data_IF_233652196121
#
_entry.id   IF_233652196121
#
_cell.length_a   1.000
_cell.length_b   1.000
_cell.length_c   1.000
_cell.angle_alpha   90.00
_cell.angle_beta   90.00
_cell.angle_gamma   90.00
#
_symmetry.space_group_name_H-M   'P 1'
#
loop_
_entity.id
_entity.type
_entity.pdbx_description
1 polymer ?
#
# COMPACT_ATOMS: atom_id res chain seq x y z
N UNK A 1 -4.18 -2.94 -28.02
CA UNK A 1 -4.36 -2.59 -26.98
C UNK A 1 -2.82 -2.48 -26.96
N UNK A 2 -2.43 -0.76 -26.89
CA UNK A 2 -0.96 -1.01 -26.05
C UNK A 2 -0.88 -0.68 -25.30
N UNK A 3 0.45 -1.03 -24.48
CA UNK A 3 0.74 -0.22 -22.66
C UNK A 3 0.51 1.05 -22.95
N UNK A 4 0.79 1.75 -23.53
CA UNK A 4 1.05 3.52 -23.39
C UNK A 4 -0.62 3.99 -23.81
N UNK A 5 -1.64 3.40 -24.44
CA UNK A 5 -3.00 3.03 -24.39
C UNK A 5 -3.38 3.15 -23.36
N UNK A 6 -3.06 2.03 -22.81
CA UNK A 6 -3.80 1.84 -20.95
C UNK A 6 -3.11 2.47 -19.82
N UNK A 7 -2.07 3.20 -20.71
CA UNK A 7 -1.60 4.07 -19.27
C UNK A 7 -2.24 5.74 -19.24
N UNK A 8 -2.63 5.76 -20.82
CA UNK A 8 -3.24 7.20 -20.57
C UNK A 8 -4.89 7.14 -20.40
N UNK A 9 -5.28 5.48 -20.55
CA UNK A 9 -6.56 5.75 -20.16
C UNK A 9 -7.32 5.71 -18.54
N UNK A 10 -5.62 4.96 -18.08
CA UNK A 10 -5.82 4.27 -16.94
C UNK A 10 -5.42 6.21 -16.03
N UNK A 11 -4.33 6.52 -16.25
CA UNK A 11 -4.32 8.44 -15.66
C UNK A 11 -5.34 8.97 -16.37
N UNK A 12 -6.44 9.08 -17.54
CA UNK A 12 -7.91 9.90 -17.27
C UNK A 12 -8.57 9.38 -16.38
N UNK A 13 -8.67 8.03 -16.44
CA UNK A 13 -9.82 7.07 -15.33
C UNK A 13 -9.67 7.67 -13.68
N UNK A 14 -8.04 8.15 -13.22
CA UNK A 14 -7.77 8.41 -11.88
C UNK A 14 -7.66 10.03 -12.00
N UNK A 15 -7.58 11.04 -12.81
CA UNK A 15 -7.64 12.25 -12.80
C UNK A 15 -6.04 12.45 -12.66
N UNK A 16 -5.36 11.67 -12.92
CA UNK A 16 -3.80 12.07 -13.09
C UNK A 16 -2.99 12.44 -13.65
N UNK A 17 -2.71 13.67 -13.55
CA UNK A 17 -2.00 14.72 -14.75
C UNK A 17 0.17 13.95 -14.70
N UNK A 18 0.45 12.72 -15.04
CA UNK A 18 1.22 12.19 -14.59
C UNK A 18 2.44 11.16 -15.58
N UNK A 19 3.13 11.22 -16.30
CA UNK A 19 3.77 10.03 -16.94
C UNK A 19 4.39 8.92 -16.34
N UNK A 20 3.87 7.95 -16.42
CA UNK A 20 4.63 6.47 -16.24
C UNK A 20 5.66 6.18 -16.87
N UNK A 21 7.13 5.97 -16.21
CA UNK A 21 7.97 5.37 -16.83
C UNK A 21 8.11 4.32 -17.15
N UNK A 22 7.31 3.24 -18.24
CA UNK A 22 7.25 1.81 -17.50
C UNK A 22 8.19 0.82 -17.68
N UNK A 23 9.66 1.21 -18.41
CA UNK A 23 10.50 1.14 -19.20
C UNK A 23 11.36 0.68 -17.20
N UNK A 24 11.43 2.26 -16.80
CA UNK A 24 12.37 1.97 -15.45
C UNK A 24 11.17 1.74 -14.26
N UNK A 25 9.96 1.31 -14.08
CA UNK A 25 9.41 0.65 -13.48
C UNK A 25 9.33 -1.34 -13.30
N UNK A 26 9.52 -1.49 -14.67
CA UNK A 26 9.78 -2.46 -15.30
C UNK A 26 11.22 -3.28 -14.86
N UNK A 27 11.98 -2.47 -14.71
CA UNK A 27 13.37 -2.87 -14.68
C UNK A 27 13.64 -3.03 -12.88
N UNK A 28 13.22 -2.16 -12.24
CA UNK A 28 12.74 -1.31 -11.05
C UNK A 28 12.08 -3.07 -10.08
N UNK A 29 10.76 -3.11 -11.22
CA UNK A 29 10.32 -4.75 -9.93
C UNK A 29 11.02 -5.78 -10.29
N UNK A 30 11.58 -6.07 -11.44
CA UNK A 30 12.70 -7.19 -11.64
C UNK A 30 13.30 -7.34 -10.86
N UNK A 31 14.38 -6.12 -10.54
CA UNK A 31 15.07 -6.11 -9.26
C UNK A 31 14.85 -6.75 -7.87
N UNK A 32 13.80 -6.14 -7.65
CA UNK A 32 13.13 -6.02 -6.46
C UNK A 32 12.36 -7.86 -6.04
N UNK A 33 11.79 -8.00 -7.32
CA UNK A 33 11.39 -9.64 -7.30
C UNK A 33 12.30 -10.54 -7.21
N UNK A 34 13.49 -10.31 -7.63
CA UNK A 34 14.33 -10.94 -7.68
C UNK A 34 15.40 -11.19 -5.97
N UNK A 35 15.73 -10.09 -6.04
CA UNK A 35 16.70 -10.22 -4.87
C UNK A 35 15.85 -9.93 -2.99
N UNK A 36 14.44 -9.74 -3.40
CA UNK A 36 13.81 -9.17 -1.78
C UNK A 36 12.89 -10.27 -1.74
N UNK A 37 11.23 -10.74 -2.54
CA UNK A 37 10.40 -11.43 -2.46
C UNK A 37 9.72 -11.25 -3.91
N UNK A 38 8.99 -12.46 -4.51
CA UNK A 38 8.19 -12.11 -5.38
C UNK A 38 7.10 -10.98 -5.58
N UNK A 39 6.42 -10.86 -4.13
CA UNK A 39 5.51 -9.77 -4.48
C UNK A 39 6.47 -8.42 -4.07
N UNK A 40 7.71 -8.46 -3.99
CA UNK A 40 8.68 -6.88 -3.58
C UNK A 40 8.49 -6.34 -5.14
N UNK A 41 8.23 -6.87 -6.20
CA UNK A 41 8.00 -5.99 -7.27
C UNK A 41 6.68 -5.04 -7.93
N UNK A 42 5.61 -5.65 -7.30
CA UNK A 42 4.56 -4.81 -7.71
C UNK A 42 4.37 -3.60 -6.15
N UNK A 43 5.03 -4.21 -4.83
CA UNK A 43 4.55 -3.21 -3.92
C UNK A 43 6.02 -1.69 -3.52
N UNK A 44 6.94 -2.44 -4.71
CA UNK A 44 8.06 -1.32 -4.90
C UNK A 44 7.31 -0.35 -5.76
N UNK A 45 6.85 -0.76 -7.21
CA UNK A 45 6.42 0.38 -7.86
C UNK A 45 4.98 0.93 -7.20
N UNK A 46 4.25 0.70 -6.95
CA UNK A 46 3.13 1.21 -5.97
C UNK A 46 3.94 2.37 -5.36
N UNK A 47 4.57 1.95 -4.24
CA UNK A 47 5.29 2.63 -3.12
C UNK A 47 5.99 3.77 -3.80
N UNK A 48 6.81 3.63 -4.95
CA UNK A 48 7.62 4.18 -5.70
C UNK A 48 6.36 5.67 -5.76
N UNK A 49 5.53 5.17 -6.52
CA UNK A 49 4.15 6.05 -7.07
C UNK A 49 4.04 6.81 -5.84
N UNK A 50 3.83 6.64 -4.77
CA UNK A 50 3.11 7.05 -3.80
C UNK A 50 4.13 7.83 -3.45
N UNK A 51 5.09 7.71 -3.17
CA UNK A 51 6.43 8.56 -2.63
C UNK A 51 6.13 9.97 -3.41
N UNK A 52 6.29 9.56 -4.88
CA UNK A 52 6.52 10.32 -6.39
C UNK A 52 5.13 11.90 -5.90
N UNK A 53 4.06 11.07 -5.72
CA UNK A 53 2.71 12.06 -5.53
C UNK A 53 2.71 12.63 -4.04
N UNK A 54 3.50 12.69 -3.10
CA UNK A 54 3.37 12.81 -1.68
C UNK A 54 4.80 13.76 -1.91
N UNK A 55 5.30 14.10 -2.82
CA UNK A 55 6.56 14.45 -3.00
C UNK A 55 6.43 15.34 -4.12
N UNK A 56 5.03 15.71 -5.11
CA UNK A 56 5.70 16.39 -6.21
C UNK A 56 6.22 16.59 -6.94
N UNK A 57 6.72 14.64 -7.07
CA UNK A 57 7.89 14.25 -7.79
C UNK A 57 8.21 14.43 -9.20
N UNK A 58 9.08 15.64 -10.02
CA UNK A 58 9.24 15.08 -10.95
C UNK A 58 10.37 14.28 -11.38
N UNK A 59 9.91 13.97 -12.94
CA UNK A 59 10.73 12.81 -13.60
C UNK A 59 12.01 12.25 -13.06
N UNK A 60 13.01 13.31 -13.04
CA UNK A 60 14.06 13.28 -12.66
C UNK A 60 14.25 13.09 -11.11
N UNK A 61 13.51 13.77 -10.00
CA UNK A 61 13.48 13.10 -8.55
C UNK A 61 12.95 11.26 -8.45
N UNK A 62 12.23 11.21 -9.50
CA UNK A 62 11.89 9.64 -9.68
C UNK A 62 12.90 8.54 -9.87
N UNK A 63 13.45 8.83 -10.92
CA UNK A 63 14.66 8.53 -11.61
C UNK A 63 16.09 8.37 -10.11
N UNK A 64 16.15 9.47 -9.13
CA UNK A 64 16.61 9.33 -7.80
C UNK A 64 16.46 8.30 -7.09
N UNK A 65 14.55 8.65 -6.65
CA UNK A 65 14.52 7.55 -5.95
C UNK A 65 14.33 6.24 -6.43
N UNK A 66 14.31 5.65 -7.56
CA UNK A 66 14.41 4.40 -7.98
C UNK A 66 15.64 3.91 -7.70
N UNK A 67 16.66 4.84 -8.21
CA UNK A 67 18.02 4.63 -7.83
C UNK A 67 18.87 3.94 -6.43
N UNK A 68 17.67 4.27 -5.41
CA UNK A 68 17.69 4.14 -3.85
C UNK A 68 17.21 2.89 -3.97
N UNK A 69 16.14 2.91 -4.42
CA UNK A 69 15.72 1.63 -3.96
C UNK A 69 15.88 0.32 -4.62
N UNK A 70 16.63 0.56 -6.06
CA UNK A 70 17.13 -0.35 -6.25
C UNK A 70 18.50 -0.41 -5.90
N UNK A 71 19.66 -0.06 -5.41
CA UNK A 71 20.44 -0.06 -4.29
C UNK A 71 19.90 -1.04 -3.12
N UNK A 72 18.66 -0.66 -2.64
CA UNK A 72 18.38 -1.26 -1.42
C UNK A 72 17.86 -2.97 -1.42
N UNK A 73 17.31 -3.04 -2.65
CA UNK A 73 17.07 -4.15 -3.28
C UNK A 73 17.78 -5.40 -3.26
N UNK A 74 19.16 -4.53 -4.24
CA UNK A 74 20.57 -5.48 -4.28
C UNK A 74 21.43 -5.85 -3.36
N UNK A 75 21.16 -4.97 -2.66
CA UNK A 75 21.76 -5.08 -1.06
C UNK A 75 20.90 -5.74 0.49
N UNK A 76 19.98 -6.58 -0.36
CA UNK A 76 19.31 -7.49 0.61
C UNK A 76 20.08 -8.60 0.56
N UNK A 77 20.14 -9.08 1.69
CA UNK A 77 21.07 -10.15 2.21
C UNK A 77 19.80 -11.06 2.86
N UNK A 78 19.09 -11.79 1.40
CA UNK A 78 18.17 -12.71 1.80
C UNK A 78 18.74 -14.29 2.29
N UNK A 79 18.11 -14.76 3.25
CA UNK A 79 18.65 -16.15 3.15
C UNK A 79 18.65 -16.76 2.70
N UNK A 80 19.81 -18.13 2.24
CA UNK A 80 19.35 -18.83 1.34
C UNK A 80 18.31 -19.93 2.16
N UNK A 81 17.51 -20.34 1.36
CA UNK A 81 16.47 -21.15 1.32
C UNK A 81 15.39 -20.70 1.80
N UNK A 82 15.05 -19.50 1.49
CA UNK A 82 13.11 -19.02 2.01
C UNK A 82 12.66 -19.43 0.21
N UNK A 83 12.01 -19.91 0.05
CA UNK A 83 10.96 -20.71 -1.41
C UNK A 83 10.17 -19.46 -0.20
N UNK A 84 9.73 -19.17 -1.86
CA UNK A 84 8.51 -19.16 -2.29
C UNK A 84 7.42 -19.68 -2.47
N UNK A 85 7.32 -20.65 -1.44
CA UNK A 85 5.89 -21.30 -1.24
C UNK A 85 4.71 -20.81 -0.39
N UNK A 86 3.16 -20.29 -1.23
CA UNK A 86 2.63 -19.75 -0.53
C UNK A 86 2.40 -20.41 0.29
N UNK A 87 2.22 -21.66 0.87
CA UNK A 87 2.32 -22.00 2.45
C UNK A 87 3.08 -21.91 3.33
N UNK A 88 4.23 -21.16 3.08
CA UNK A 88 5.57 -20.66 4.39
C UNK A 88 4.70 -19.46 5.24
N UNK A 89 3.62 -19.10 4.72
CA UNK A 89 2.43 -18.05 5.24
C UNK A 89 1.71 -18.99 6.65
N UNK A 90 2.24 -19.99 6.86
CA UNK A 90 1.47 -20.47 8.49
C UNK A 90 2.51 -19.81 9.27
N UNK A 91 1.99 -18.58 9.88
CA UNK A 91 2.21 -17.78 11.06
C UNK A 91 1.88 -19.24 11.84
N UNK A 92 2.90 -19.27 12.20
CA UNK A 92 2.70 -19.61 13.68
C UNK A 92 1.31 -18.89 14.70
N UNK A 93 0.52 -19.62 14.86
CA UNK A 93 -1.06 -19.91 15.00
C UNK A 93 -1.06 -19.53 16.44
N UNK A 94 -0.83 -18.26 16.87
CA UNK A 94 -1.05 -17.99 18.46
C UNK A 94 -1.48 -16.48 18.15
N UNK A 95 -2.08 -16.59 16.93
CA UNK A 95 -3.58 -15.27 17.64
C UNK A 95 -4.17 -15.41 18.47
N UNK A 96 -3.82 -15.21 19.95
CA UNK A 96 -4.56 -15.09 21.23
C UNK A 96 -6.34 -15.12 20.91
N UNK A 97 -6.57 -15.94 21.43
CA UNK A 97 -8.33 -15.67 21.65
C UNK A 97 -8.84 -14.28 21.94
N UNK A 98 -8.15 -13.43 22.52
CA UNK A 98 -8.52 -11.97 22.37
C UNK A 98 -9.11 -11.46 21.65
N UNK A 99 -8.68 -11.32 20.21
CA UNK A 99 -9.13 -10.65 18.81
C UNK A 99 -10.56 -10.67 18.81
N UNK A 100 -11.30 -11.93 19.48
CA UNK A 100 -12.50 -12.65 19.28
C UNK A 100 -13.85 -11.50 19.63
N UNK A 101 -13.18 -10.54 20.25
CA UNK A 101 -13.86 -9.59 21.34
C UNK A 101 -14.33 -7.73 20.76
N UNK A 102 -13.41 -7.59 19.50
CA UNK A 102 -13.59 -6.65 19.09
C UNK A 102 -14.87 -5.94 17.95
N UNK A 103 -15.65 -7.45 17.88
CA UNK A 103 -17.17 -7.06 17.60
C UNK A 103 -18.14 -6.34 18.25
N UNK A 104 -17.57 -5.93 19.39
CA UNK A 104 -18.37 -5.66 20.29
C UNK A 104 -18.82 -4.30 20.93
N UNK A 105 -17.89 -3.30 20.08
CA UNK A 105 -17.93 -2.05 20.58
C UNK A 105 -18.57 -1.31 19.72
N UNK A 106 -19.74 -1.52 19.02
CA UNK A 106 -20.70 -0.57 18.20
C UNK A 106 -21.72 -0.51 18.89
N UNK A 107 -22.32 -0.96 20.02
CA UNK A 107 -23.16 0.15 20.75
C UNK A 107 -22.51 1.17 21.54
N UNK A 108 -23.00 2.52 20.26
CA UNK A 108 -22.74 3.90 20.82
C UNK A 108 -24.14 3.77 21.71
N UNK A 109 -23.84 4.14 23.19
CA UNK A 109 -25.25 4.16 23.72
C UNK A 109 -25.99 5.98 22.83
N UNK A 110 -26.62 6.19 22.11
CA UNK A 110 -27.87 6.96 22.00
C UNK A 110 -28.03 8.08 23.34
N UNK A 111 -27.25 9.04 23.44
CA UNK A 111 -27.69 9.72 25.15
C UNK A 111 -28.94 10.53 24.50
N UNK A 112 -30.19 9.90 24.77
CA UNK A 112 -31.31 10.83 24.24
C UNK A 112 -31.53 12.10 25.09
N UNK A 113 -31.17 13.39 24.35
CA UNK A 113 -31.42 14.61 25.65
C UNK A 113 -33.08 14.89 25.31
N UNK A 114 -33.48 14.39 26.16
CA UNK A 114 -34.77 14.55 26.56
C UNK A 114 -34.79 16.20 27.05
N UNK A 115 -35.63 16.83 26.11
CA UNK A 115 -36.07 18.15 26.34
C UNK A 115 -37.28 17.91 27.36
N UNK A 116 -37.23 18.72 28.62
CA UNK A 116 -38.73 18.84 29.29
C UNK A 116 -38.49 20.26 29.43
N UNK A 117 -39.26 21.05 28.75
CA UNK A 117 -39.88 22.26 29.17
C UNK A 117 -41.25 22.19 30.35
N UNK A 118 -41.29 22.99 30.94
CA UNK A 118 -42.22 23.79 31.65
C UNK A 118 -43.35 23.08 32.33
N UNK A 119 -43.02 23.53 33.54
CA UNK A 119 -44.11 23.63 34.46
C UNK A 119 -45.05 23.02 35.43
N UNK A 120 -44.82 23.68 36.46
CA UNK A 120 -46.39 24.12 37.63
C UNK A 120 -46.50 23.31 38.83
N UNK A 121 -45.73 24.28 39.84
CA UNK A 121 -46.41 24.58 41.41
C UNK A 121 -46.53 23.31 42.40
N UNK A 122 -45.73 23.98 43.96
CA UNK A 122 -46.36 23.72 44.59
C UNK A 122 -45.16 24.93 45.42
#
# INVERSE_FOLDING_TARGET
>A
MNLHDWIDELCDLLDVESEADESLLGDLAEVAHDNVHPMAGPVTAFLLGVAAGVRDAGPEAVERMAARVQALAEAWDRPAGVTDDPSDVEADGEVDEELRHLDEIDEVEEVDEAEEEEDLLV
#
